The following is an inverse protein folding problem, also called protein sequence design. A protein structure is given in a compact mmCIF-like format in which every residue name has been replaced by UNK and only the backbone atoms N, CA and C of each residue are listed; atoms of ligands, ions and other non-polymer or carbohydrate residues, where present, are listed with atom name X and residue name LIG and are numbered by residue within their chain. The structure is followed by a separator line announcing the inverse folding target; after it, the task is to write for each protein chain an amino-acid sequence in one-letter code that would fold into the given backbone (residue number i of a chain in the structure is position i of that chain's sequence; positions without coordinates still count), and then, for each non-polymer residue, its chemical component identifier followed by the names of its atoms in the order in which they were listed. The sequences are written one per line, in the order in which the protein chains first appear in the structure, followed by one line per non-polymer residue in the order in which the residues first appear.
data_IF_195255251367
#
_entry.id   IF_195255251367
#
_cell.length_a   1.000
_cell.length_b   1.000
_cell.length_c   1.000
_cell.angle_alpha   90.00
_cell.angle_beta   90.00
_cell.angle_gamma   90.00
#
_symmetry.space_group_name_H-M   'P 1'
#
loop_
_entity.id
_entity.type
_entity.pdbx_description
1 polymer ?
#
# COMPACT_ATOMS: atom_id res chain seq x y z
N UNK A 1 -4.01 21.55 11.09
CA UNK A 1 -3.77 21.14 12.94
C UNK A 1 -5.08 19.94 12.98
N UNK A 2 -6.47 20.30 12.97
CA UNK A 2 -7.82 19.08 13.10
C UNK A 2 -8.16 18.36 11.63
N UNK A 3 -7.73 18.79 10.57
CA UNK A 3 -7.83 17.94 9.33
C UNK A 3 -6.03 17.05 9.13
N UNK A 4 -5.11 17.45 9.42
CA UNK A 4 -3.55 17.21 9.20
C UNK A 4 -3.63 15.57 10.25
N UNK A 5 -4.09 15.80 11.13
CA UNK A 5 -4.46 15.02 12.91
C UNK A 5 -5.23 13.84 12.11
N UNK A 6 -6.88 13.81 11.50
CA UNK A 6 -7.21 13.23 10.60
C UNK A 6 -6.92 12.15 9.55
N UNK A 7 -6.03 12.98 8.81
CA UNK A 7 -5.50 11.93 7.65
C UNK A 7 -4.42 11.03 8.35
N UNK A 8 -3.74 11.61 9.27
CA UNK A 8 -2.47 10.63 9.97
C UNK A 8 -2.94 9.44 10.56
N UNK A 9 -4.47 9.43 11.39
CA UNK A 9 -5.11 8.42 11.93
C UNK A 9 -5.81 7.49 11.07
N UNK A 10 -5.75 8.17 9.61
CA UNK A 10 -6.14 7.37 8.50
C UNK A 10 -5.43 6.51 7.81
N UNK A 11 -4.29 7.30 7.45
CA UNK A 11 -2.55 6.30 7.13
C UNK A 11 -2.34 5.19 8.26
N UNK A 12 -2.55 5.45 9.49
CA UNK A 12 -2.00 4.17 10.41
C UNK A 12 -3.61 3.32 10.36
N UNK A 13 -4.01 3.53 10.22
CA UNK A 13 -5.43 2.43 9.99
C UNK A 13 -5.61 1.72 8.80
N UNK A 14 -5.34 2.23 7.47
CA UNK A 14 -4.99 2.01 6.50
C UNK A 14 -3.95 0.64 6.77
N UNK A 15 -2.73 1.15 6.93
CA UNK A 15 -1.36 0.53 7.69
C UNK A 15 -1.75 -0.77 8.56
N UNK A 16 -2.22 -0.01 9.68
CA UNK A 16 -2.73 -1.99 10.11
C UNK A 16 -3.76 -3.02 9.44
N UNK A 17 -4.89 -2.21 8.54
CA UNK A 17 -5.23 -2.94 8.16
C UNK A 17 -4.84 -3.64 6.89
N UNK A 18 -4.11 -3.10 6.07
CA UNK A 18 -3.40 -3.99 5.24
C UNK A 18 -2.37 -4.78 5.54
N UNK A 19 -1.76 -4.86 6.72
CA UNK A 19 -0.66 -5.47 7.18
C UNK A 19 -1.47 -6.61 8.24
N UNK A 20 -2.84 -6.85 8.67
CA UNK A 20 -3.62 -7.80 8.81
C UNK A 20 -3.85 -8.47 7.50
N UNK A 21 -4.24 -7.98 6.22
CA UNK A 21 -4.70 -8.81 5.25
C UNK A 21 -3.84 -9.18 4.70
N UNK A 22 -2.27 -8.52 4.91
CA UNK A 22 -1.37 -9.26 4.23
C UNK A 22 -1.21 -10.71 4.76
N UNK A 23 -1.16 -10.13 6.15
CA UNK A 23 -1.24 -11.68 7.12
C UNK A 23 -2.02 -12.81 6.91
N UNK A 24 -3.40 -12.63 6.99
CA UNK A 24 -4.35 -13.26 6.53
C UNK A 24 -4.15 -14.29 5.27
N UNK A 25 -3.55 -13.61 3.90
CA UNK A 25 -3.25 -13.84 2.41
C UNK A 25 -1.65 -14.63 2.67
N UNK A 26 -1.14 -14.12 3.33
CA UNK A 26 -0.16 -15.41 3.90
C UNK A 26 -0.01 -16.72 4.66
N UNK A 27 -1.26 -16.47 5.66
CA UNK A 27 -1.59 -18.22 6.31
C UNK A 27 -2.33 -18.62 5.25
N UNK A 28 -2.93 -17.71 3.88
CA UNK A 28 -3.58 -18.56 3.09
C UNK A 28 -2.27 -19.28 2.27
N UNK A 29 -1.37 -19.00 1.56
CA UNK A 29 0.06 -19.40 1.26
C UNK A 29 0.44 -20.57 2.17
N UNK A 30 0.65 -20.26 3.14
CA UNK A 30 1.20 -21.27 4.10
C UNK A 30 0.57 -22.30 3.64
N UNK A 31 -1.09 -22.30 3.63
CA UNK A 31 -1.74 -23.99 3.45
C UNK A 31 -1.79 -24.15 2.47
N UNK A 32 -2.24 -23.40 1.01
CA UNK A 32 -2.09 -23.50 -0.40
C UNK A 32 -1.08 -23.96 -1.02
N UNK A 33 0.28 -23.36 -0.49
CA UNK A 33 1.09 -23.39 -1.37
C UNK A 33 1.49 -23.12 -3.09
N UNK A 34 0.28 -21.87 -3.32
CA UNK A 34 0.55 -21.68 -4.74
C UNK A 34 1.53 -20.05 -4.80
N UNK A 35 2.21 -19.81 -5.43
CA UNK A 35 3.27 -19.33 -5.63
C UNK A 35 2.38 -17.95 -6.03
N UNK A 36 1.40 -17.69 -6.68
CA UNK A 36 0.67 -16.81 -7.49
C UNK A 36 -0.01 -16.22 -6.21
N UNK A 37 -0.40 -16.46 -5.22
CA UNK A 37 -0.55 -15.83 -3.76
C UNK A 37 0.85 -14.83 -3.38
N UNK A 38 1.50 -15.79 -3.22
CA UNK A 38 2.94 -14.30 -3.37
C UNK A 38 3.08 -13.19 -4.15
N UNK A 39 2.93 -13.34 -5.29
CA UNK A 39 2.86 -12.20 -6.13
C UNK A 39 1.91 -11.41 -6.05
N UNK A 40 0.29 -11.96 -5.19
CA UNK A 40 -0.43 -11.14 -4.64
C UNK A 40 -0.20 -10.21 -3.85
N UNK A 41 0.39 -10.98 -2.55
CA UNK A 41 1.13 -10.32 -1.23
C UNK A 41 1.86 -9.35 -2.09
N UNK A 42 2.85 -9.76 -2.58
CA UNK A 42 3.92 -8.32 -3.04
C UNK A 42 3.20 -7.21 -3.79
N UNK A 43 1.94 -7.27 -4.53
CA UNK A 43 1.50 -6.55 -5.20
C UNK A 43 0.78 -5.79 -4.29
N UNK A 44 0.15 -6.04 -3.54
CA UNK A 44 -1.22 -5.85 -1.91
C UNK A 44 -0.54 -5.07 -1.13
N UNK A 45 0.88 -5.35 -0.79
CA UNK A 45 1.97 -4.77 0.03
C UNK A 45 2.60 -3.17 -0.51
N UNK A 46 3.01 -3.10 -2.38
CA UNK A 46 2.88 -2.28 -3.05
C UNK A 46 1.90 -1.31 -3.13
N UNK A 47 0.78 -1.68 -2.58
CA UNK A 47 0.09 -0.75 -3.30
C UNK A 47 -0.70 -0.02 -1.81
N UNK A 48 -0.96 -0.49 -0.51
CA UNK A 48 -0.72 -0.14 0.92
C UNK A 48 0.44 1.29 0.99
N UNK A 49 1.82 0.64 0.61
CA UNK A 49 2.86 1.67 0.50
C UNK A 49 2.41 2.71 -0.54
N UNK A 50 1.68 2.40 -1.80
CA UNK A 50 1.41 3.45 -2.67
C UNK A 50 0.42 4.89 -1.64
N UNK A 51 -0.15 3.60 -1.26
CA UNK A 51 -1.66 4.99 -0.65
C UNK A 51 -1.39 5.54 0.41
N UNK A 52 -0.92 5.29 1.61
CA UNK A 52 0.02 5.67 2.41
C UNK A 52 1.11 6.69 2.54
N UNK A 53 1.58 6.68 1.23
CA UNK A 53 3.06 6.86 1.11
C UNK A 53 3.07 8.68 1.07
N UNK A 54 2.05 9.09 0.76
CA UNK A 54 1.93 11.03 0.45
C UNK A 54 1.89 11.37 2.10
N UNK A 55 0.89 10.48 2.40
CA UNK A 55 0.19 11.28 4.03
C UNK A 55 1.34 10.80 4.69
N UNK A 56 2.00 10.06 4.90
CA UNK A 56 3.39 9.47 5.59
C UNK A 56 4.70 10.89 5.48
N UNK A 57 4.49 11.06 3.96
CA UNK A 57 5.79 12.72 3.56
C UNK A 57 5.07 13.49 4.38
N UNK A 58 3.56 14.20 4.07
CA UNK A 58 3.60 15.34 4.88
C UNK A 58 3.02 15.42 6.08
N UNK A 59 3.83 14.45 6.76
CA UNK A 59 3.90 14.30 8.54
C UNK A 59 5.49 14.85 8.69
N UNK A 60 6.45 14.16 7.70
CA UNK A 60 7.95 14.89 7.98
C UNK A 60 8.48 16.25 7.24
N UNK A 61 7.69 16.36 5.66
CA UNK A 61 7.93 17.31 5.52
C UNK A 61 6.74 18.48 5.07
N UNK A 62 6.25 19.61 5.73
CA UNK A 62 5.37 20.43 4.83
C UNK A 62 5.52 21.06 4.21
N UNK A 63 6.45 20.84 3.00
CA UNK A 63 7.16 21.68 2.45
C UNK A 63 6.16 21.14 0.63
N UNK A 64 5.28 21.99 -0.24
CA UNK A 64 4.63 22.33 -1.09
C UNK A 64 4.96 21.35 -2.09
N UNK A 65 6.45 21.42 -2.35
CA UNK A 65 6.98 20.65 -3.56
C UNK A 65 7.30 19.39 -3.04
N UNK A 66 7.35 18.84 -2.17
CA UNK A 66 7.82 17.42 -1.85
C UNK A 66 6.38 16.95 -1.38
N UNK A 67 5.28 17.96 -1.09
CA UNK A 67 4.42 17.23 -1.05
C UNK A 67 3.39 16.60 -2.36
N UNK A 68 3.64 17.75 -2.83
CA UNK A 68 2.92 17.70 -4.91
C UNK A 68 3.56 16.31 -5.26
N UNK A 69 4.89 16.22 -5.36
CA UNK A 69 5.59 14.88 -6.08
C UNK A 69 5.93 13.90 -5.13
N UNK A 70 5.67 13.99 -4.12
CA UNK A 70 4.78 12.45 -3.17
C UNK A 70 3.67 12.20 -3.21
N UNK A 71 2.35 12.83 -3.85
CA UNK A 71 0.94 12.49 -4.41
C UNK A 71 1.47 11.92 -5.46
N UNK A 72 2.16 12.50 -6.52
CA UNK A 72 2.59 11.82 -8.16
C UNK A 72 3.06 10.54 -7.84
N UNK A 73 4.33 10.45 -7.17
CA UNK A 73 4.97 9.32 -6.51
C UNK A 73 4.00 8.00 -6.02
N UNK A 74 2.92 8.19 -4.86
CA UNK A 74 2.10 7.46 -4.66
C UNK A 74 0.98 6.92 -5.52
N UNK A 75 0.95 7.55 -6.50
CA UNK A 75 -0.30 7.38 -7.76
C UNK A 75 0.86 6.09 -8.32
N UNK A 76 1.30 6.52 -8.88
CA UNK A 76 2.39 5.48 -9.26
C UNK A 76 2.86 4.11 -8.75
N UNK A 77 3.12 3.90 -7.81
CA UNK A 77 3.23 3.19 -6.55
C UNK A 77 2.11 2.13 -6.47
N UNK A 78 0.64 2.78 -6.38
CA UNK A 78 -0.26 2.32 -6.50
C UNK A 78 -0.60 1.44 -7.91
N UNK A 79 -0.08 1.90 -9.11
CA UNK A 79 -0.18 1.70 -10.18
C UNK A 79 -0.10 0.31 -10.16
N UNK A 80 1.82 0.58 -9.72
CA UNK A 80 2.58 -0.55 -9.67
C UNK A 80 2.10 -1.92 -9.05
N UNK A 81 1.26 -1.61 -8.34
CA UNK A 81 1.10 -2.39 -7.09
C UNK A 81 -0.03 -3.35 -7.60
N UNK A 82 -0.98 -2.59 -8.22
CA UNK A 82 -2.47 -3.00 -8.98
C UNK A 82 -2.09 -3.95 -10.20
N UNK A 83 -0.84 -3.46 -11.21
CA UNK A 83 -0.61 -4.15 -12.02
C UNK A 83 0.50 -5.67 -11.68
N UNK A 84 1.40 -5.94 -10.37
CA UNK A 84 1.61 -6.99 -10.12
C UNK A 84 0.47 -8.07 -9.19
N UNK A 85 -0.49 -7.29 -9.00
CA UNK A 85 -1.69 -7.88 -8.76
C UNK A 85 -2.60 -8.91 -9.78
N UNK A 86 -2.70 -7.96 -10.92
CA UNK A 86 -3.07 -8.21 -11.91
C UNK A 86 -2.38 -9.51 -12.93
N UNK A 87 -1.09 -9.09 -12.76
CA UNK A 87 0.05 -10.40 -13.20
C UNK A 87 -0.20 -11.81 -12.25
N UNK A 88 -0.20 -11.40 -11.27
CA UNK A 88 -0.49 -12.61 -10.25
C UNK A 88 -1.48 -13.35 -10.30
N UNK A 89 -2.89 -12.99 -10.66
CA UNK A 89 -4.22 -13.18 -10.98
C UNK A 89 -3.82 -14.04 -12.58
N UNK A 90 -3.76 -13.10 -13.63
CA UNK A 90 -3.60 -14.03 -14.83
C UNK A 90 -2.21 -15.45 -15.06
N UNK A 91 -1.66 -15.62 -13.76
CA UNK A 91 -0.70 -16.78 -14.19
C UNK A 91 -1.14 -17.79 -13.27
N UNK A 92 -2.08 -17.63 -12.74
CA UNK A 92 -3.31 -18.45 -11.53
C UNK A 92 -4.32 -19.59 -12.38
#
# INVERSE_FOLDING_TARGET
MQIETMQQMLAIVTLSLGALLIAIIFNAYRIVRQPTLLYFIYGLFTLIVGITFADLISVFTPDAFTALWSAVFSRIVVVLGLCVMAYGILRG
#
